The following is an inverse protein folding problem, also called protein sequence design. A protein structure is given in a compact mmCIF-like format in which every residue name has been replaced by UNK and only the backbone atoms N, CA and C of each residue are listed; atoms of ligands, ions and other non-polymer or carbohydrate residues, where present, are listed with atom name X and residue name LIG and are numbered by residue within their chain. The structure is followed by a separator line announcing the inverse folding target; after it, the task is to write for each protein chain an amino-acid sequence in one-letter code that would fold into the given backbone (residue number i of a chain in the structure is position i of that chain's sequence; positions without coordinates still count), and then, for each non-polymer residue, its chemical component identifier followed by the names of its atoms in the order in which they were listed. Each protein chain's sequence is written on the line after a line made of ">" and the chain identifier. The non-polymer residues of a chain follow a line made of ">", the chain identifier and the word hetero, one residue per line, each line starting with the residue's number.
data_IF_868814999928
#
_entry.id   IF_868814999928
#
_cell.length_a   1.000
_cell.length_b   1.000
_cell.length_c   1.000
_cell.angle_alpha   90.00
_cell.angle_beta   90.00
_cell.angle_gamma   90.00
#
_symmetry.space_group_name_H-M   'P 1'
#
loop_
_entity.id
_entity.type
_entity.pdbx_description
1 polymer ?
#
# COMPACT_ATOMS: atom_id res chain seq x y z
N UNK A 1 9.61 15.32 2.57
CA UNK A 1 8.38 16.15 3.61
C UNK A 1 7.34 15.96 3.28
N UNK A 2 6.50 15.26 4.52
CA UNK A 2 5.49 15.30 3.77
C UNK A 2 4.38 16.56 4.63
N UNK A 3 3.16 16.60 3.61
CA UNK A 3 2.53 17.85 4.65
C UNK A 3 0.96 17.29 4.16
N UNK A 4 -0.09 17.65 4.78
CA UNK A 4 -1.62 17.54 4.92
C UNK A 4 -2.06 18.30 3.79
N UNK A 5 -2.96 17.48 2.94
CA UNK A 5 -3.53 18.69 2.11
C UNK A 5 -5.40 18.25 2.11
N UNK A 6 -6.13 18.47 2.28
CA UNK A 6 -7.53 17.76 2.71
C UNK A 6 -8.26 17.72 1.68
N UNK A 7 -8.04 19.06 0.04
CA UNK A 7 -8.64 19.63 -1.18
C UNK A 7 -7.63 20.30 -1.38
N UNK A 8 -8.91 20.21 -2.81
CA UNK A 8 -7.43 20.96 -3.89
C UNK A 8 -8.66 22.89 -3.77
N UNK A 9 -9.78 21.94 -3.37
CA UNK A 9 -10.77 23.42 -3.51
C UNK A 9 -9.71 24.19 -1.94
N UNK A 10 -9.89 25.51 -1.83
CA UNK A 10 -9.73 26.23 -0.29
C UNK A 10 -10.24 26.29 0.39
N UNK A 11 -11.76 26.52 0.01
CA UNK A 11 -12.80 26.74 1.51
C UNK A 11 -12.75 25.25 2.18
N UNK A 12 -13.19 24.47 1.19
CA UNK A 12 -13.20 22.93 1.96
C UNK A 12 -11.82 22.74 3.01
N UNK A 13 -10.66 22.85 2.07
CA UNK A 13 -9.64 22.93 3.04
C UNK A 13 -9.45 23.56 3.92
N UNK A 14 -9.52 24.74 3.94
CA UNK A 14 -9.77 25.74 5.62
C UNK A 14 -10.98 25.08 6.20
N UNK A 15 -11.88 24.82 6.30
CA UNK A 15 -12.24 24.50 6.54
C UNK A 15 -12.24 22.63 7.21
N UNK A 16 -11.58 22.09 6.39
CA UNK A 16 -11.68 20.39 7.49
C UNK A 16 -10.47 21.10 8.77
N UNK A 17 -9.32 21.75 7.94
CA UNK A 17 -8.28 22.25 8.72
C UNK A 17 -8.55 23.47 10.22
N UNK A 18 -9.76 23.92 10.05
CA UNK A 18 -10.14 25.19 10.86
C UNK A 18 -9.23 26.33 11.24
N UNK A 19 -8.86 26.40 9.84
CA UNK A 19 -7.75 27.83 9.80
C UNK A 19 -7.82 28.84 8.35
N UNK A 20 -8.57 29.92 8.66
CA UNK A 20 -8.91 30.53 7.06
C UNK A 20 -7.29 30.78 6.05
N UNK A 21 -6.54 30.28 6.47
CA UNK A 21 -5.48 30.34 5.52
C UNK A 21 -4.58 28.95 5.23
N UNK A 22 -5.03 28.41 5.69
CA UNK A 22 -4.36 26.59 5.98
C UNK A 22 -4.04 26.43 4.22
N UNK A 23 -4.78 26.67 3.25
CA UNK A 23 -4.83 26.00 1.86
C UNK A 23 -3.49 26.91 1.20
N UNK A 24 -3.45 28.88 1.53
CA UNK A 24 -2.30 28.63 1.17
C UNK A 24 -0.89 28.55 2.04
N UNK A 25 -1.13 28.54 3.50
CA UNK A 25 0.41 28.34 3.98
C UNK A 25 0.88 26.63 3.50
N UNK A 26 -0.03 26.26 3.16
CA UNK A 26 0.26 24.21 2.59
C UNK A 26 0.93 24.59 1.30
N UNK A 27 0.52 25.55 0.58
CA UNK A 27 1.26 25.45 -1.21
C UNK A 27 2.42 26.40 -0.77
N UNK A 28 2.38 27.39 -0.17
CA UNK A 28 4.06 27.90 -0.23
C UNK A 28 4.65 27.06 0.44
N UNK A 29 4.60 26.50 1.69
CA UNK A 29 5.62 25.51 2.41
C UNK A 29 5.87 23.95 1.28
N UNK A 30 5.28 23.82 0.33
CA UNK A 30 5.40 22.83 -0.75
C UNK A 30 6.11 23.50 -1.76
N UNK A 31 5.74 24.59 -2.44
CA UNK A 31 6.84 25.50 -3.43
C UNK A 31 8.33 25.48 -2.57
N UNK A 32 8.13 25.99 -1.06
CA UNK A 32 9.43 26.64 -0.81
C UNK A 32 10.33 25.12 -0.56
N UNK A 33 9.79 24.07 -0.28
CA UNK A 33 10.64 23.09 -0.13
C UNK A 33 11.26 22.42 -1.38
N UNK A 34 9.76 22.51 -2.47
CA UNK A 34 10.98 22.11 -3.79
C UNK A 34 11.92 22.78 -4.56
N UNK A 35 11.66 24.12 -4.28
CA UNK A 35 13.20 25.22 -4.63
C UNK A 35 14.42 25.15 -4.47
N UNK A 36 13.97 24.33 -2.83
CA UNK A 36 15.55 23.71 -2.11
C UNK A 36 15.46 22.60 -2.59
N UNK A 37 14.95 21.94 -3.81
CA UNK A 37 15.20 20.47 -4.28
C UNK A 37 14.65 18.80 -3.39
N UNK A 38 14.04 19.56 -1.93
CA UNK A 38 13.76 18.59 -1.07
C UNK A 38 12.06 17.48 -1.67
N UNK A 39 12.32 16.92 -1.49
CA UNK A 39 11.43 15.43 -1.96
C UNK A 39 10.27 15.85 -1.17
N UNK A 40 9.08 16.33 -1.81
CA UNK A 40 7.89 16.03 -1.38
C UNK A 40 7.03 15.23 -1.25
N UNK A 41 6.07 15.29 -0.49
CA UNK A 41 5.21 14.09 -0.19
C UNK A 41 3.67 14.87 0.32
N UNK A 42 2.66 14.55 -0.45
CA UNK A 42 1.10 15.32 0.07
C UNK A 42 0.40 13.22 0.88
N UNK A 43 -0.23 13.91 2.42
CA UNK A 43 -1.01 13.30 2.40
C UNK A 43 -2.30 13.74 2.81
N UNK A 44 -3.29 12.94 1.97
CA UNK A 44 -5.05 13.06 2.05
C UNK A 44 -5.90 12.18 3.18
N UNK A 45 -6.44 12.66 4.48
CA UNK A 45 -7.08 12.23 5.34
C UNK A 45 -8.39 12.15 4.43
N UNK A 46 -8.86 11.16 4.09
CA UNK A 46 -10.63 10.72 3.20
C UNK A 46 -11.44 10.69 4.87
N UNK A 47 -12.75 11.86 4.53
CA UNK A 47 -13.83 11.96 5.75
C UNK A 47 -15.10 12.08 4.33
N UNK A 48 -16.13 12.10 4.79
CA UNK A 48 -17.36 12.43 4.05
C UNK A 48 -17.21 13.62 3.71
N UNK A 49 -16.40 14.82 4.88
CA UNK A 49 -16.89 16.09 3.91
C UNK A 49 -16.04 16.33 3.21
N UNK A 50 -15.10 15.56 2.07
CA UNK A 50 -13.83 15.75 1.07
C UNK A 50 -13.66 14.82 0.48
N UNK A 51 -14.69 13.73 0.59
CA UNK A 51 -14.26 12.37 -0.39
C UNK A 51 -14.62 12.67 -1.87
N UNK A 52 -15.60 13.52 -2.39
CA UNK A 52 -15.47 13.96 -3.53
C UNK A 52 -13.94 14.32 -4.14
N UNK A 53 -13.81 15.02 -3.26
CA UNK A 53 -12.37 15.69 -3.71
C UNK A 53 -11.59 14.92 -3.79
N UNK A 54 -11.28 14.09 -3.47
CA UNK A 54 -10.24 13.01 -3.82
C UNK A 54 -9.42 12.90 -5.11
N UNK A 55 -9.89 12.50 -6.20
CA UNK A 55 -9.55 12.72 -7.11
C UNK A 55 -8.42 14.12 -7.87
N UNK A 56 -9.72 14.78 -7.73
CA UNK A 56 -9.15 16.28 -8.38
C UNK A 56 -8.26 16.95 -7.11
N UNK A 57 -8.02 16.65 -5.87
CA UNK A 57 -6.70 16.89 -5.18
C UNK A 57 -5.63 16.35 -5.60
N UNK A 58 -6.21 14.44 -5.77
CA UNK A 58 -4.72 14.34 -6.22
C UNK A 58 -4.21 14.82 -7.49
N UNK A 59 -4.82 15.27 -8.86
CA UNK A 59 -4.52 15.68 -9.86
C UNK A 59 -4.07 17.46 -9.43
N UNK A 60 -4.58 17.65 -8.47
CA UNK A 60 -3.96 19.62 -8.20
C UNK A 60 -2.65 19.12 -7.82
N UNK A 61 -2.49 18.38 -6.62
CA UNK A 61 -0.70 17.97 -6.09
C UNK A 61 -0.06 17.48 -6.95
N UNK A 62 -0.59 16.89 -7.89
CA UNK A 62 0.81 16.30 -9.01
C UNK A 62 1.13 18.03 -9.89
N UNK A 63 0.45 18.09 -10.59
CA UNK A 63 0.15 19.57 -10.93
C UNK A 63 1.55 20.68 -10.13
N UNK A 64 1.45 20.66 -8.73
CA UNK A 64 2.19 21.08 -7.69
C UNK A 64 3.81 20.40 -8.26
N UNK A 65 4.03 19.56 -8.85
CA UNK A 65 5.08 19.11 -8.89
C UNK A 65 5.19 17.64 -7.95
N UNK A 66 4.35 17.76 -7.30
CA UNK A 66 4.35 16.45 -5.85
C UNK A 66 4.57 15.33 -6.79
N UNK A 67 5.62 14.20 -6.35
CA UNK A 67 5.51 13.17 -6.34
C UNK A 67 4.98 11.98 -5.44
N UNK A 68 4.60 11.55 -4.63
CA UNK A 68 4.47 11.32 -3.81
C UNK A 68 2.62 11.58 -3.02
N UNK A 69 1.31 10.75 -3.05
CA UNK A 69 0.51 11.24 -2.67
C UNK A 69 -0.01 10.02 -1.78
N UNK A 70 -0.53 10.24 -0.53
CA UNK A 70 -0.64 9.17 0.06
C UNK A 70 -2.18 9.39 0.66
N UNK A 71 -2.69 8.39 0.98
CA UNK A 71 -4.30 8.71 1.95
C UNK A 71 -4.20 7.80 3.19
N UNK A 72 -5.45 8.37 3.66
CA UNK A 72 -5.81 7.97 4.79
C UNK A 72 -7.24 7.69 4.81
N UNK A 73 -8.22 6.67 5.37
CA UNK A 73 -9.39 7.00 5.58
C UNK A 73 -9.35 7.63 7.36
N UNK A 74 -10.28 8.59 7.27
CA UNK A 74 -10.70 9.09 8.83
C UNK A 74 -11.37 7.99 9.57
N UNK A 75 -10.45 7.43 10.72
CA UNK A 75 -11.06 6.69 11.90
C UNK A 75 -11.32 7.86 13.02
N UNK A 76 -12.62 6.59 13.48
CA UNK A 76 -13.16 7.91 14.81
C UNK A 76 -12.61 8.10 16.06
N UNK A 77 -12.44 9.14 16.59
CA UNK A 77 -11.70 9.81 17.74
C UNK A 77 -12.75 9.20 18.79
N UNK A 78 -11.66 8.66 19.91
CA UNK A 78 -12.47 8.28 21.16
C UNK A 78 -13.04 9.78 21.90
N UNK A 79 -12.20 10.51 21.61
CA UNK A 79 -12.99 12.50 21.85
C UNK A 79 -13.60 12.91 21.12
N UNK A 80 -13.86 12.67 20.05
CA UNK A 80 -14.82 13.24 19.17
C UNK A 80 -16.28 12.73 19.53
N UNK A 81 -16.91 11.78 20.20
CA UNK A 81 -18.20 11.34 20.31
C UNK A 81 -18.58 10.77 18.85
N UNK A 82 -20.18 10.87 18.56
CA UNK A 82 -20.88 10.27 17.54
C UNK A 82 -20.63 10.62 16.54
N UNK A 83 -20.51 11.87 16.72
CA UNK A 83 -19.86 13.32 15.35
C UNK A 83 -18.76 12.82 14.39
N UNK A 84 -18.00 12.16 14.86
CA UNK A 84 -16.71 11.56 14.44
C UNK A 84 -17.10 9.93 13.42
N UNK A 85 -17.88 9.46 13.95
CA UNK A 85 -18.17 8.60 12.96
C UNK A 85 -19.03 8.45 12.14
N UNK A 86 -19.80 9.88 11.97
CA UNK A 86 -20.27 10.17 10.66
C UNK A 86 -19.33 11.17 9.42
N UNK A 87 -18.32 11.00 9.90
CA UNK A 87 -16.97 11.57 8.92
C UNK A 87 -16.09 9.89 8.55
N UNK A 88 -16.47 9.14 9.04
CA UNK A 88 -16.14 8.14 8.82
C UNK A 88 -16.28 7.51 7.24
N UNK A 89 -15.78 7.04 6.33
CA UNK A 89 -16.26 6.28 5.03
C UNK A 89 -17.25 5.07 5.45
N UNK A 90 -17.64 4.63 3.98
CA UNK A 90 -19.29 3.70 4.69
C UNK A 90 -18.30 2.85 3.78
N UNK A 91 -18.67 1.23 3.70
CA UNK A 91 -18.03 0.08 3.13
C UNK A 91 -17.95 -0.14 1.70
N UNK A 92 -19.64 0.77 0.94
CA UNK A 92 -19.94 0.78 0.08
C UNK A 92 -18.70 2.54 -0.67
N UNK A 93 -18.40 3.04 -0.25
CA UNK A 93 -17.22 3.92 -0.73
C UNK A 93 -15.88 3.17 -0.63
N UNK A 94 -15.56 2.56 -0.23
CA UNK A 94 -14.40 1.39 -0.28
C UNK A 94 -13.97 1.72 -1.96
N UNK A 95 -14.23 0.68 -2.85
CA UNK A 95 -14.22 0.45 -3.91
C UNK A 95 -13.69 1.70 -4.78
N UNK A 96 -14.82 2.92 -4.61
CA UNK A 96 -14.70 3.91 -5.44
C UNK A 96 -13.38 5.37 -5.00
N UNK A 97 -13.44 4.57 -3.54
CA UNK A 97 -11.93 4.99 -2.92
C UNK A 97 -10.99 4.50 -3.44
N UNK A 98 -10.70 3.47 -3.13
CA UNK A 98 -9.48 3.04 -4.36
C UNK A 98 -9.55 2.80 -5.64
N UNK A 99 -10.57 3.15 -6.44
CA UNK A 99 -10.53 3.20 -7.83
C UNK A 99 -9.97 4.55 -8.42
N UNK A 100 -10.24 5.78 -7.35
CA UNK A 100 -10.45 7.33 -7.14
C UNK A 100 -8.40 7.33 -7.26
N UNK A 101 -7.97 6.67 -5.97
CA UNK A 101 -6.44 5.67 -6.19
C UNK A 101 -5.91 5.40 -6.86
N UNK A 102 -6.69 4.79 -7.87
CA UNK A 102 -5.96 4.22 -9.07
C UNK A 102 -5.67 4.96 -10.40
N UNK A 103 -6.86 5.60 -10.77
CA UNK A 103 -6.93 6.51 -11.73
C UNK A 103 -6.17 7.86 -11.35
N UNK A 104 -5.89 8.37 -10.10
CA UNK A 104 -4.69 8.94 -9.54
C UNK A 104 -3.22 8.59 -10.09
N UNK A 105 -2.87 7.65 -9.51
CA UNK A 105 -1.60 7.32 -9.93
C UNK A 105 -1.74 6.68 -11.47
N UNK A 106 -2.28 6.47 -12.77
CA UNK A 106 -2.39 6.38 -14.00
C UNK A 106 -2.52 7.36 -14.86
N UNK A 107 -3.44 8.65 -14.36
CA UNK A 107 -3.13 10.02 -14.99
C UNK A 107 -2.00 10.93 -14.85
N UNK A 108 -1.55 10.67 -13.57
CA UNK A 108 -0.53 11.55 -13.35
C UNK A 108 1.01 10.91 -13.00
N UNK A 109 1.11 9.46 -12.99
CA UNK A 109 2.60 8.81 -12.60
C UNK A 109 2.95 9.17 -11.06
N UNK A 110 2.36 10.07 -10.62
CA UNK A 110 2.66 9.30 -9.19
C UNK A 110 2.73 8.49 -8.27
N UNK A 111 3.19 8.19 -7.40
CA UNK A 111 3.74 7.19 -6.60
C UNK A 111 2.36 7.67 -5.47
N UNK A 112 1.20 6.85 -5.68
CA UNK A 112 0.37 6.75 -4.65
C UNK A 112 -0.08 5.08 -3.48
N UNK A 113 -0.30 5.15 -2.13
CA UNK A 113 -0.71 4.92 -1.36
C UNK A 113 -1.56 4.92 -0.34
N UNK A 114 -2.00 3.75 0.19
CA UNK A 114 -3.08 3.73 1.53
C UNK A 114 -1.57 4.16 2.81
N UNK A 115 -1.88 4.90 3.64
CA UNK A 115 -1.25 4.65 4.96
C UNK A 115 -2.27 3.64 5.91
N UNK A 116 -3.18 3.75 6.01
CA UNK A 116 -4.13 2.85 6.80
C UNK A 116 -4.97 1.35 6.15
N UNK A 117 -4.67 0.08 6.37
CA UNK A 117 -4.80 -0.80 5.52
C UNK A 117 -6.22 -1.00 6.11
N UNK A 118 -7.06 -0.91 4.37
CA UNK A 118 -7.60 -1.81 4.16
C UNK A 118 -7.88 -2.91 3.88
N UNK A 119 -9.59 -4.16 4.25
CA UNK A 119 -9.61 -5.28 4.60
C UNK A 119 -9.17 -6.02 3.17
N UNK A 120 -8.80 -6.31 2.83
CA UNK A 120 -8.33 -7.27 0.60
C UNK A 120 -9.46 -7.86 0.86
N UNK A 121 -10.31 -8.39 1.39
CA UNK A 121 -11.75 -8.94 1.21
C UNK A 121 -12.56 -7.86 0.71
N UNK A 122 -12.51 -6.82 0.55
CA UNK A 122 -13.21 -5.82 0.37
C UNK A 122 -13.14 -5.52 -1.20
N UNK A 123 -12.27 -5.50 -2.05
CA UNK A 123 -12.25 -5.57 -3.42
C UNK A 123 -11.46 -6.47 -3.89
N UNK A 124 -10.70 -7.72 -3.73
CA UNK A 124 -10.04 -8.85 -3.69
C UNK A 124 -10.45 -9.40 -5.42
N UNK A 125 -11.92 -10.27 -5.07
CA UNK A 125 -12.05 -10.75 -6.17
C UNK A 125 -13.33 -9.46 -6.97
N UNK A 126 -13.89 -8.30 -6.37
CA UNK A 126 -14.27 -7.75 -7.40
C UNK A 126 -13.51 -7.04 -8.46
N UNK A 127 -12.71 -6.55 -7.70
CA UNK A 127 -11.29 -5.52 -8.58
C UNK A 127 -9.82 -5.83 -8.53
N UNK A 128 -9.72 -6.90 -9.25
CA UNK A 128 -8.08 -7.48 -9.06
C UNK A 128 -7.02 -6.42 -9.69
N UNK A 129 -7.64 -5.15 -10.32
CA UNK A 129 -6.97 -4.17 -10.97
C UNK A 129 -6.35 -3.50 -9.79
N UNK A 130 -6.85 -3.06 -8.05
CA UNK A 130 -6.59 -2.95 -7.41
C UNK A 130 -6.15 -2.94 -6.21
N UNK A 131 -5.48 -4.33 -5.97
CA UNK A 131 -4.67 -5.51 -5.06
C UNK A 131 -3.56 -4.57 -4.87
N UNK A 132 -3.07 -4.10 -6.03
CA UNK A 132 -1.72 -3.92 -5.68
C UNK A 132 -1.60 -2.78 -4.42
N UNK A 133 -2.71 -1.30 -4.73
CA UNK A 133 -2.75 -1.00 -3.72
C UNK A 133 -3.69 -1.66 -1.94
N UNK A 134 -4.05 -2.14 -1.68
CA UNK A 134 -4.20 -3.20 -0.56
C UNK A 134 -3.06 -3.88 -0.21
N UNK A 135 -1.74 -4.22 -1.14
CA UNK A 135 -0.79 -5.29 -0.79
C UNK A 135 0.38 -4.45 -0.77
N UNK A 136 0.38 -3.26 -0.86
CA UNK A 136 1.24 -2.29 -0.03
C UNK A 136 1.16 -1.32 1.17
N UNK A 137 -0.04 -1.95 1.72
CA UNK A 137 -0.79 -1.23 3.07
C UNK A 137 -1.35 -2.26 3.36
N UNK A 138 -0.39 -2.74 4.35
CA UNK A 138 -0.64 -4.11 5.85
C UNK A 138 -0.56 -3.12 6.94
N UNK A 139 -1.10 -3.87 8.16
CA UNK A 139 -1.11 -3.43 9.44
C UNK A 139 0.49 -3.85 10.00
N UNK A 140 1.20 -2.91 10.12
CA UNK A 140 2.56 -3.17 11.03
C UNK A 140 2.75 -2.57 12.35
N UNK A 141 1.58 -2.43 13.18
CA UNK A 141 1.69 -2.00 14.33
C UNK A 141 1.99 -2.64 15.00
N UNK A 142 2.98 -3.20 16.32
CA UNK A 142 3.45 -3.74 17.52
C UNK A 142 4.60 -4.96 16.75
N UNK A 143 4.43 -4.89 15.65
CA UNK A 143 5.32 -5.69 14.70
C UNK A 143 6.62 -4.87 13.89
N UNK A 144 7.15 -4.29 12.99
CA UNK A 144 7.89 -2.71 12.71
C UNK A 144 7.74 -2.04 13.07
N UNK A 145 6.77 -1.45 13.26
CA UNK A 145 6.34 -0.26 13.95
C UNK A 145 5.71 0.23 15.21
N UNK A 146 6.56 1.07 15.74
CA UNK A 146 5.95 1.36 17.30
C UNK A 146 5.91 2.74 17.83
N UNK A 147 4.66 3.72 18.33
CA UNK A 147 4.60 5.03 18.51
C UNK A 147 5.83 5.10 20.03
N UNK A 148 6.86 5.88 20.23
CA UNK A 148 6.84 6.74 21.47
C UNK A 148 6.30 7.95 21.65
N UNK A 149 5.87 8.40 22.82
CA UNK A 149 5.26 9.85 23.20
C UNK A 149 6.86 10.18 23.81
N UNK A 150 6.39 11.81 24.21
CA UNK A 150 7.41 12.33 24.69
C UNK A 150 8.14 12.07 26.30
N UNK A 151 7.01 10.75 27.14
CA UNK A 151 6.68 10.70 28.25
C UNK A 151 7.85 9.30 28.20
N UNK A 152 8.01 9.06 27.05
CA UNK A 152 8.90 7.56 27.00
C UNK A 152 7.90 6.58 26.53
N UNK A 153 6.49 6.65 26.96
CA UNK A 153 5.43 5.51 26.61
C UNK A 153 5.47 4.84 24.86
N UNK A 154 5.74 3.68 25.36
CA UNK A 154 5.31 2.53 24.06
C UNK A 154 3.63 2.61 23.44
N UNK A 155 3.50 2.77 22.15
CA UNK A 155 1.96 2.40 21.75
C UNK A 155 2.55 1.51 20.40
N UNK A 156 1.54 0.73 20.13
CA UNK A 156 1.74 0.05 19.25
C UNK A 156 1.95 0.82 17.50
N UNK A 157 0.69 1.70 18.10
CA UNK A 157 0.41 2.59 16.56
C UNK A 157 -0.01 3.84 17.57
N UNK A 158 0.13 5.33 16.32
CA UNK A 158 -0.81 6.37 17.24
C UNK A 158 -1.93 6.42 17.16
N UNK A 159 -2.98 5.59 16.66
CA UNK A 159 -4.42 5.32 16.61
C UNK A 159 -4.63 4.50 17.76
N UNK A 160 -3.85 3.42 18.66
CA UNK A 160 -4.05 2.46 19.99
C UNK A 160 -4.04 3.62 21.01
N UNK A 161 -4.72 3.78 22.09
CA UNK A 161 -4.50 4.33 23.61
C UNK A 161 -3.60 3.88 24.49
N UNK A 162 -3.56 2.08 24.26
CA UNK A 162 -3.34 1.49 25.27
C UNK A 162 -1.48 1.79 25.29
N UNK A 163 -1.05 1.82 26.35
CA UNK A 163 0.45 1.45 26.40
C UNK A 163 0.79 0.65 26.99
N UNK A 164 2.07 0.35 26.09
CA UNK A 164 2.70 -1.12 26.61
C UNK A 164 4.23 -1.27 27.38
N UNK A 165 4.16 -0.12 27.87
CA UNK A 165 5.17 0.45 28.94
C UNK A 165 6.20 1.47 28.50
N UNK A 166 7.34 1.63 29.26
CA UNK A 166 7.85 3.29 29.28
C UNK A 166 9.34 2.83 28.69
N UNK A 167 10.05 3.07 27.81
CA UNK A 167 10.91 2.61 27.41
C UNK A 167 12.88 3.67 28.06
N UNK A 168 12.29 4.81 28.90
CA UNK A 168 13.08 4.91 29.63
C UNK A 168 13.11 4.74 30.99
N UNK A 169 12.56 3.26 31.31
CA UNK A 169 12.07 2.95 32.92
C UNK A 169 12.36 1.78 32.42
N UNK A 170 12.09 1.10 31.41
CA UNK A 170 12.14 -0.85 31.35
C UNK A 170 12.91 -0.53 30.12
N UNK A 171 13.11 -0.43 28.97
CA UNK A 171 14.47 -0.44 28.18
C UNK A 171 13.12 -1.17 26.89
N UNK A 172 13.41 -0.60 25.26
CA UNK A 172 12.86 -1.49 24.52
C UNK A 172 12.55 -2.97 24.02
N UNK A 173 13.71 -3.37 24.27
CA UNK A 173 13.31 -4.86 24.45
C UNK A 173 12.21 -5.49 25.26
N UNK A 174 12.46 -4.81 26.74
CA UNK A 174 10.95 -5.23 27.62
C UNK A 174 9.82 -4.82 26.93
N UNK A 175 9.93 -3.90 26.58
CA UNK A 175 8.39 -3.04 25.95
C UNK A 175 8.13 -3.74 24.42
N UNK A 176 9.26 -4.02 23.60
CA UNK A 176 8.89 -4.62 22.44
C UNK A 176 8.32 -6.42 23.13
N UNK A 177 8.59 -7.23 23.48
CA UNK A 177 8.55 -8.26 23.80
C UNK A 177 6.99 -8.59 24.55
N UNK A 178 5.99 -7.12 25.14
CA UNK A 178 4.52 -7.07 25.56
C UNK A 178 3.89 -6.94 24.22
N UNK A 179 4.36 -6.68 23.08
CA UNK A 179 3.79 -6.09 21.88
C UNK A 179 3.67 -7.99 21.18
N UNK A 180 4.34 -8.78 21.53
CA UNK A 180 4.14 -10.22 20.97
C UNK A 180 2.80 -10.20 20.04
N UNK A 181 1.62 -10.44 21.36
CA UNK A 181 0.21 -10.49 20.84
C UNK A 181 0.11 -9.37 19.50
N UNK A 182 0.61 -9.00 18.91
CA UNK A 182 0.57 -8.09 17.81
C UNK A 182 1.40 -9.38 16.89
N UNK A 183 2.71 -9.41 16.83
CA UNK A 183 3.36 -10.68 15.68
C UNK A 183 2.40 -11.84 15.70
N UNK A 184 1.84 -12.48 16.79
CA UNK A 184 1.31 -13.64 16.58
C UNK A 184 -0.10 -13.45 16.47
N UNK A 185 -0.78 -12.90 16.14
CA UNK A 185 -2.19 -12.59 14.83
C UNK A 185 -3.44 -12.68 16.53
N UNK A 186 -2.82 -12.24 17.65
CA UNK A 186 -3.93 -12.51 18.66
C UNK A 186 -5.07 -11.25 18.15
N UNK A 187 -4.69 -10.27 17.02
CA UNK A 187 -5.84 -9.21 17.07
C UNK A 187 -6.53 -9.64 15.55
N UNK A 188 -6.37 -10.60 14.88
CA UNK A 188 -6.71 -11.01 13.61
C UNK A 188 -8.28 -11.74 14.27
N UNK A 189 -9.13 -11.01 13.35
CA UNK A 189 -10.79 -11.56 13.94
C UNK A 189 -11.07 -13.34 13.60
N UNK A 190 -11.66 -13.82 14.40
CA UNK A 190 -11.73 -15.07 14.30
C UNK A 190 -12.75 -15.44 12.84
N UNK A 191 -13.64 -14.36 12.07
CA UNK A 191 -14.09 -14.59 11.04
C UNK A 191 -13.01 -14.20 9.58
N UNK A 192 -11.85 -14.03 9.96
CA UNK A 192 -10.86 -14.13 9.03
C UNK A 192 -9.60 -15.50 9.07
N UNK A 193 -9.75 -16.18 9.85
CA UNK A 193 -9.06 -17.26 10.48
C UNK A 193 -9.20 -17.99 9.52
N UNK A 194 -10.18 -18.12 8.42
CA UNK A 194 -10.66 -19.45 7.45
C UNK A 194 -10.09 -18.36 5.66
N UNK A 195 -9.34 -17.53 6.31
CA UNK A 195 -8.94 -16.43 4.79
C UNK A 195 -7.30 -16.93 4.53
N UNK A 196 -7.21 -17.04 3.15
CA UNK A 196 -6.02 -17.55 2.54
C UNK A 196 -5.11 -16.45 2.37
N UNK A 197 -5.75 -15.18 2.53
CA UNK A 197 -4.88 -13.77 3.01
C UNK A 197 -4.88 -13.71 4.11
N UNK A 198 -4.90 -14.00 5.18
CA UNK A 198 -5.16 -14.06 6.52
C UNK A 198 -3.95 -12.98 6.75
N UNK A 199 -2.67 -13.60 6.63
CA UNK A 199 -1.21 -13.75 6.89
C UNK A 199 -0.75 -12.31 6.98
N UNK A 200 -1.01 -12.04 5.43
CA UNK A 200 -0.76 -10.36 4.82
C UNK A 200 -1.36 -9.65 4.84
N UNK A 201 -3.05 -9.48 4.94
CA UNK A 201 -4.44 -8.99 5.74
C UNK A 201 -4.55 -8.25 6.66
N UNK A 202 -4.24 -9.27 7.69
CA UNK A 202 -4.47 -9.48 8.98
C UNK A 202 -5.53 -8.48 9.44
N UNK A 203 -7.08 -8.99 8.27
CA UNK A 203 -7.99 -7.89 9.18
C UNK A 203 -8.31 -6.48 9.11
N UNK A 204 -7.42 -5.98 8.28
CA UNK A 204 -7.00 -4.28 8.03
C UNK A 204 -6.95 -3.77 9.09
N UNK A 205 -7.32 -2.47 9.30
CA UNK A 205 -6.56 -1.66 10.32
C UNK A 205 -7.40 -2.00 11.68
N UNK A 206 -6.72 -2.39 13.10
CA UNK A 206 -7.05 -2.99 13.81
C UNK A 206 -7.33 -1.65 14.78
N UNK A 207 -6.48 -0.17 15.00
CA UNK A 207 -7.51 0.69 14.90
C UNK A 207 -8.63 1.27 14.83
N UNK A 208 -9.59 0.98 13.64
CA UNK A 208 -10.19 1.16 12.91
C UNK A 208 -11.66 0.23 13.84
N UNK A 209 -11.23 -0.82 13.76
CA UNK A 209 -12.06 -2.20 14.00
C UNK A 209 -12.25 -1.86 15.63
N UNK A 210 -11.23 -1.04 16.18
CA UNK A 210 -11.39 -0.79 17.93
C UNK A 210 -12.36 0.30 18.18
N UNK A 211 -12.49 1.16 16.82
CA UNK A 211 -13.08 2.40 17.29
C UNK A 211 -14.52 2.30 17.18
N UNK A 212 -14.49 1.58 15.88
CA UNK A 212 -15.86 1.15 15.30
C UNK A 212 -17.05 0.36 15.40
N UNK A 213 -16.07 -0.67 16.42
CA UNK A 213 -16.73 -2.30 16.69
C UNK A 213 -16.46 -2.44 18.15
N UNK A 214 -15.18 -1.55 19.33
CA UNK A 214 -15.42 -2.01 19.92
C UNK A 214 -14.22 -2.84 21.00
N UNK A 215 -13.93 -3.67 19.55
CA UNK A 215 -12.32 -3.94 19.88
C UNK A 215 -11.45 -4.23 19.25
N UNK A 216 -9.87 -4.18 19.59
CA UNK A 216 -8.85 -4.84 18.05
C UNK A 216 -9.13 -6.16 17.61
N UNK A 217 -9.71 -7.31 17.91
CA UNK A 217 -10.34 -8.35 17.56
C UNK A 217 -11.10 -8.10 16.74
N UNK A 218 -12.06 -7.15 16.85
CA UNK A 218 -13.38 -7.15 16.10
C UNK A 218 -13.53 -7.41 14.89
N UNK A 219 -14.10 -7.79 13.59
CA UNK A 219 -14.58 -7.66 12.35
C UNK A 219 -14.02 -6.13 11.63
N UNK A 220 -13.26 -5.69 11.09
CA UNK A 220 -13.39 -4.56 10.66
C UNK A 220 -14.50 -3.82 10.29
N UNK A 221 -14.60 -2.99 9.89
CA UNK A 221 -16.50 -2.56 9.22
C UNK A 221 -16.03 -2.95 7.66
N UNK A 222 -15.34 -2.78 6.81
CA UNK A 222 -15.20 -2.86 5.56
C UNK A 222 -15.10 -4.24 5.17
N UNK A 223 -14.88 -4.94 6.22
CA UNK A 223 -14.41 -6.74 5.69
C UNK A 223 -15.78 -7.40 5.31
N UNK A 224 -15.86 -7.95 4.51
CA UNK A 224 -17.04 -8.68 3.46
C UNK A 224 -16.96 -10.21 4.22
N UNK A 225 -16.13 -11.00 3.74
CA UNK A 225 -15.96 -12.65 3.34
C UNK A 225 -14.78 -12.81 3.58
N UNK A 226 -13.98 -14.11 4.12
CA UNK A 226 -12.90 -14.47 3.56
C UNK A 226 -12.45 -15.08 2.24
N UNK A 227 -11.58 -14.91 1.84
CA UNK A 227 -10.98 -14.73 0.66
C UNK A 227 -10.36 -15.92 0.38
N UNK A 228 -10.58 -17.00 -0.52
CA UNK A 228 -10.23 -17.89 -1.07
C UNK A 228 -9.60 -17.84 -2.66
N UNK A 229 -8.19 -18.11 -2.44
CA UNK A 229 -7.28 -18.17 -3.70
C UNK A 229 -7.73 -19.21 -4.28
N UNK A 230 -8.01 -19.34 -5.58
CA UNK A 230 -8.07 -20.50 -6.38
C UNK A 230 -5.94 -21.41 -6.39
N UNK A 231 -6.36 -22.35 -6.58
CA UNK A 231 -5.28 -22.84 -6.47
C UNK A 231 -4.06 -22.11 -7.30
N UNK A 232 -2.90 -22.32 -7.23
CA UNK A 232 -1.70 -21.39 -7.80
C UNK A 232 -1.88 -22.43 -9.18
N UNK A 233 -2.14 -22.31 -10.34
CA UNK A 233 -2.12 -22.40 -11.68
C UNK A 233 -0.65 -22.69 -11.48
N UNK A 234 -0.32 -23.55 -11.91
CA UNK A 234 1.25 -23.62 -12.13
C UNK A 234 1.71 -23.24 -13.31
N UNK A 235 2.69 -22.28 -13.02
CA UNK A 235 3.16 -21.47 -14.38
C UNK A 235 3.08 -22.16 -15.88
N UNK A 236 2.11 -21.24 -16.50
CA UNK A 236 1.83 -21.80 -17.37
C UNK A 236 3.10 -22.26 -18.87
N UNK A 237 3.83 -22.85 -18.49
CA UNK A 237 5.13 -23.62 -18.88
C UNK A 237 5.20 -23.13 -20.77
N UNK A 238 3.84 -23.72 -21.26
CA UNK A 238 3.74 -23.43 -22.52
C UNK A 238 4.31 -21.76 -22.92
N UNK A 239 5.46 -21.54 -23.77
CA UNK A 239 5.45 -20.59 -24.37
C UNK A 239 5.77 -21.15 -25.91
N UNK A 240 4.65 -21.22 -26.69
CA UNK A 240 5.56 -21.83 -27.69
C UNK A 240 6.73 -21.32 -28.65
N UNK A 241 7.00 -22.19 -29.48
CA UNK A 241 8.30 -21.96 -30.37
C UNK A 241 7.72 -20.55 -31.17
N UNK A 242 8.71 -19.47 -31.33
CA UNK A 242 8.28 -18.13 -32.35
C UNK A 242 7.59 -16.88 -30.97
N UNK A 243 7.54 -17.34 -30.01
CA UNK A 243 7.00 -16.60 -29.14
C UNK A 243 8.15 -15.54 -28.66
N UNK A 244 7.64 -13.69 -29.29
CA UNK A 244 8.50 -12.70 -28.84
C UNK A 244 8.07 -12.14 -27.44
N UNK A 245 8.88 -12.87 -26.28
CA UNK A 245 8.70 -11.72 -24.98
C UNK A 245 9.90 -10.17 -25.20
N UNK A 246 9.16 -9.63 -24.70
CA UNK A 246 9.81 -8.02 -24.27
C UNK A 246 9.34 -7.93 -22.72
N UNK A 247 10.37 -7.10 -22.18
CA UNK A 247 10.02 -6.64 -20.86
C UNK A 247 9.32 -5.52 -20.39
N UNK A 248 8.52 -5.71 -19.49
CA UNK A 248 7.33 -4.33 -19.47
C UNK A 248 8.65 -3.18 -19.07
N UNK A 249 7.81 -1.82 -19.69
CA UNK A 249 8.72 -0.63 -19.63
C UNK A 249 9.09 -0.41 -18.17
N UNK A 250 10.21 0.51 -17.92
CA UNK A 250 10.92 0.67 -16.85
C UNK A 250 11.25 -0.12 -15.96
N UNK A 251 11.87 -1.09 -16.26
CA UNK A 251 12.46 -2.51 -15.55
C UNK A 251 13.60 -1.87 -14.60
N UNK A 252 13.54 -2.22 -13.69
CA UNK A 252 14.73 -2.11 -12.19
C UNK A 252 14.97 -2.97 -11.60
N UNK A 253 16.31 -3.23 -11.13
CA UNK A 253 17.34 -4.36 -10.61
C UNK A 253 17.89 -3.51 -9.25
N UNK A 254 17.70 -3.84 -8.37
CA UNK A 254 18.00 -3.60 -6.65
C UNK A 254 18.56 -5.41 -6.45
N UNK A 255 19.77 -4.73 -6.15
CA UNK A 255 20.35 -6.16 -4.97
C UNK A 255 20.29 -5.90 -3.54
N UNK A 256 19.60 -7.00 -2.82
CA UNK A 256 19.20 -6.93 -1.48
C UNK A 256 20.32 -7.90 -0.65
N UNK A 257 20.55 -8.93 -1.14
CA UNK A 257 21.60 -9.75 0.24
C UNK A 257 21.94 -10.22 -0.73
N UNK A 258 23.33 -10.79 -0.57
CA UNK A 258 23.99 -11.93 -1.29
C UNK A 258 23.68 -12.24 -2.62
N UNK A 259 22.98 -13.10 -3.35
CA UNK A 259 22.75 -13.64 -4.33
C UNK A 259 21.02 -12.93 -4.31
N UNK A 260 20.41 -12.21 -3.70
CA UNK A 260 18.79 -12.08 -3.98
C UNK A 260 18.70 -10.87 -4.58
N UNK A 261 17.81 -10.71 -5.47
CA UNK A 261 17.52 -9.60 -6.56
C UNK A 261 15.78 -9.14 -6.52
N UNK A 262 15.95 -8.06 -6.47
CA UNK A 262 14.23 -7.52 -6.54
C UNK A 262 14.14 -6.65 -8.17
N UNK A 263 13.39 -7.48 -9.33
CA UNK A 263 13.35 -6.79 -10.15
C UNK A 263 11.92 -5.86 -10.30
N UNK A 264 11.90 -4.71 -10.53
CA UNK A 264 10.72 -4.07 -10.65
C UNK A 264 10.20 -3.00 -11.53
N UNK A 265 9.39 -3.52 -12.03
CA UNK A 265 8.25 -2.20 -12.98
C UNK A 265 7.49 -0.99 -11.82
N UNK A 266 6.94 -0.03 -12.31
CA UNK A 266 5.69 0.83 -11.61
C UNK A 266 4.90 0.00 -10.62
N UNK A 267 4.47 -0.99 -11.13
CA UNK A 267 3.48 -1.93 -10.16
C UNK A 267 3.53 -3.34 -10.28
N UNK A 268 4.66 -3.85 -10.88
CA UNK A 268 5.28 -5.42 -10.32
C UNK A 268 6.82 -5.50 -10.32
N UNK A 269 6.74 -6.67 -9.47
CA UNK A 269 8.14 -6.80 -8.67
C UNK A 269 7.63 -8.10 -8.70
N UNK A 270 9.41 -9.09 -8.81
CA UNK A 270 9.52 -10.77 -8.80
C UNK A 270 10.78 -10.67 -8.15
N UNK A 271 10.84 -11.11 -6.92
CA UNK A 271 11.77 -11.35 -6.06
C UNK A 271 12.63 -12.39 -6.76
N UNK A 272 14.63 -12.32 -7.09
CA UNK A 272 14.52 -13.70 -7.59
C UNK A 272 16.56 -13.55 -7.08
N UNK A 273 16.71 -14.59 -7.59
CA UNK A 273 18.43 -14.75 -7.79
C UNK A 273 19.13 -13.97 -9.03
N UNK A 274 20.37 -13.60 -8.71
CA UNK A 274 21.38 -12.95 -9.52
C UNK A 274 21.44 -13.42 -11.24
N UNK A 275 21.08 -14.85 -11.01
CA UNK A 275 21.59 -15.47 -12.52
C UNK A 275 20.29 -15.32 -13.79
N UNK A 276 19.02 -15.20 -12.73
CA UNK A 276 17.61 -14.74 -12.89
C UNK A 276 17.18 -13.48 -13.46
N UNK A 277 17.71 -12.37 -12.44
CA UNK A 277 18.12 -10.71 -12.41
C UNK A 277 18.73 -10.34 -13.82
N UNK A 278 19.92 -11.36 -14.45
CA UNK A 278 21.08 -10.75 -15.39
C UNK A 278 20.26 -11.38 -16.78
N UNK A 279 19.81 -12.79 -16.14
CA UNK A 279 18.50 -13.17 -17.84
C UNK A 279 18.12 -12.02 -18.20
N UNK A 280 16.85 -11.70 -17.42
CA UNK A 280 15.63 -10.90 -17.57
C UNK A 280 16.38 -9.59 -17.99
N UNK A 281 17.47 -9.13 -17.19
CA UNK A 281 18.12 -7.62 -17.69
C UNK A 281 19.04 -7.80 -18.93
N UNK A 282 19.22 -8.70 -19.39
CA UNK A 282 20.04 -8.92 -20.44
C UNK A 282 18.23 -8.75 -21.91
N UNK A 283 17.67 -9.48 -21.82
CA UNK A 283 16.28 -9.53 -22.61
C UNK A 283 15.56 -8.06 -22.59
N UNK A 284 15.81 -6.90 -21.52
CA UNK A 284 15.92 -5.67 -21.25
C UNK A 284 16.49 -4.88 -22.42
N UNK A 285 17.72 -4.99 -22.11
CA UNK A 285 18.66 -4.44 -22.61
C UNK A 285 18.92 -4.81 -24.35
N UNK A 286 18.83 -6.16 -24.79
CA UNK A 286 18.37 -6.28 -26.06
C UNK A 286 17.15 -6.04 -26.71
N UNK A 287 16.39 -5.72 -25.60
CA UNK A 287 14.51 -5.31 -26.56
C UNK A 287 13.47 -6.35 -26.36
N UNK A 288 13.82 -7.54 -26.82
CA UNK A 288 13.47 -8.56 -26.97
C UNK A 288 14.19 -9.99 -26.84
N UNK A 289 13.30 -11.12 -26.61
CA UNK A 289 13.92 -12.25 -26.50
C UNK A 289 12.51 -13.21 -27.23
N UNK A 290 12.81 -13.75 -28.48
CA UNK A 290 12.47 -14.72 -29.39
C UNK A 290 12.71 -16.22 -28.76
N UNK A 291 12.16 -17.03 -28.51
CA UNK A 291 11.94 -19.08 -27.80
C UNK A 291 11.98 -19.45 -29.16
N UNK A 292 13.54 -19.43 -29.78
CA UNK A 292 13.59 -20.70 -30.51
C UNK A 292 13.62 -22.15 -30.46
N UNK A 293 14.49 -23.12 -31.01
CA UNK A 293 13.57 -24.40 -30.39
C UNK A 293 14.94 -24.71 -29.59
N UNK A 294 16.22 -23.91 -29.51
CA UNK A 294 17.30 -24.44 -28.35
C UNK A 294 16.77 -23.78 -26.81
N UNK A 295 16.19 -22.81 -26.63
CA UNK A 295 15.52 -21.93 -26.10
C UNK A 295 14.54 -22.72 -25.16
N UNK A 296 13.54 -23.21 -26.21
CA UNK A 296 12.60 -23.94 -25.79
C UNK A 296 12.83 -25.32 -25.50
N UNK A 297 14.05 -26.05 -25.61
CA UNK A 297 14.73 -27.42 -25.02
C UNK A 297 15.17 -27.15 -23.46
N UNK A 298 15.76 -25.82 -23.56
CA UNK A 298 16.13 -25.08 -21.94
C UNK A 298 15.36 -24.27 -20.96
N UNK A 299 14.52 -25.83 -20.41
CA UNK A 299 13.80 -26.48 -18.71
C UNK A 299 13.82 -24.71 -18.26
N UNK A 300 14.94 -24.88 -17.38
CA UNK A 300 15.54 -23.85 -16.56
C UNK A 300 14.78 -22.55 -16.98
N UNK A 301 15.62 -21.95 -18.42
CA UNK A 301 14.95 -20.63 -18.97
C UNK A 301 13.32 -20.49 -19.52
N UNK A 302 13.32 -21.86 -19.54
CA UNK A 302 11.70 -21.72 -19.43
C UNK A 302 10.81 -21.70 -18.75
N UNK A 303 11.16 -21.98 -17.71
CA UNK A 303 10.36 -21.91 -16.37
C UNK A 303 10.47 -20.25 -15.60
N UNK A 304 12.08 -20.16 -15.77
CA UNK A 304 12.27 -18.16 -15.81
C UNK A 304 11.79 -17.39 -16.40
N UNK A 305 11.21 -17.43 -18.07
CA UNK A 305 10.39 -17.10 -18.69
C UNK A 305 8.94 -17.00 -18.30
N UNK A 306 8.41 -17.95 -17.76
CA UNK A 306 7.18 -18.42 -17.32
C UNK A 306 6.92 -17.43 -16.08
N UNK A 307 7.99 -17.37 -14.93
CA UNK A 307 7.48 -16.99 -13.92
C UNK A 307 8.00 -15.80 -14.08
N UNK A 308 8.75 -15.08 -14.84
CA UNK A 308 8.58 -12.78 -14.92
C UNK A 308 7.36 -12.79 -16.23
N UNK A 309 6.82 -13.67 -16.76
CA UNK A 309 5.80 -13.66 -17.55
C UNK A 309 4.11 -13.50 -15.96
N UNK A 310 4.41 -14.45 -15.58
CA UNK A 310 3.59 -14.57 -14.70
C UNK A 310 3.30 -12.92 -13.84
N UNK A 311 4.97 -13.00 -13.30
CA UNK A 311 5.20 -11.72 -12.06
C UNK A 311 4.50 -10.49 -13.16
N UNK A 312 4.42 -10.37 -14.55
CA UNK A 312 4.24 -9.17 -15.03
C UNK A 312 5.16 -8.58 -15.34
N UNK A 313 6.73 -9.25 -14.71
CA UNK A 313 7.77 -8.45 -15.54
C UNK A 313 8.07 -8.60 -16.92
N UNK A 314 7.63 -9.77 -17.93
CA UNK A 314 7.57 -9.90 -19.26
C UNK A 314 6.54 -9.91 -20.09
N UNK A 315 6.04 -9.63 -20.77
CA UNK A 315 4.91 -9.67 -21.85
C UNK A 315 5.02 -10.21 -23.16
N UNK A 316 4.13 -10.80 -23.76
CA UNK A 316 4.47 -11.50 -25.13
C UNK A 316 4.07 -10.39 -26.01
N UNK A 317 4.68 -9.84 -26.83
CA UNK A 317 5.09 -8.73 -27.79
C UNK A 317 3.89 -9.24 -28.90
N UNK A 318 2.96 -7.96 -29.14
CA UNK A 318 2.26 -7.95 -29.95
C UNK A 318 2.48 -7.48 -31.52
#
# INVERSE_FOLDING_TARGET
>A
MSFAKFSYDETTHNQVVNHPRAHENTLRGIEYLQKQGIFTSVNMVISQANFDHLYQTGVFVSNLGVESFSTAQAIPSQAGGKSHLQQALTPEQIPEYLEALHHIREDTGMFVKLTNPVPFCSVWESRPHLRYLLETSTCTAGRTIIQIDPSGQVKPCPMINNGYGNILEEGLDVVWQRMTPWSDNAYVPETCQPCDLVERCRGGCRAEAERTCGSLAAKNPFSIKPVKLSPIQEPNHNLPIGTKMVVTRNLRARKEQADLYVLFTKDRYMVTRENVARFISAIHTKGSLTIDEKLAQDRGAIETLALAYNAGILRKAA
#
